data_IF_613617840567
#
_entry.id   IF_613617840567
#
_cell.length_a   1.000
_cell.length_b   1.000
_cell.length_c   1.000
_cell.angle_alpha   90.00
_cell.angle_beta   90.00
_cell.angle_gamma   90.00
#
_symmetry.space_group_name_H-M   'P 1'
#
loop_
_entity.id
_entity.type
_entity.pdbx_description
1 polymer ?
#
# COMPACT_ATOMS: atom_id res chain seq x y z
N UNK A 1 -23.52 -8.01 -22.92
CA UNK A 1 -22.11 -8.27 -22.22
C UNK A 1 -21.14 -7.56 -22.82
N UNK A 2 -20.88 -6.75 -21.76
CA UNK A 2 -18.91 -6.25 -22.52
C UNK A 2 -18.41 -6.59 -21.14
N UNK A 3 -17.74 -7.75 -21.22
CA UNK A 3 -16.65 -7.92 -20.83
C UNK A 3 -15.25 -6.95 -21.32
N UNK A 4 -14.88 -5.92 -20.51
CA UNK A 4 -13.33 -5.32 -21.11
C UNK A 4 -12.12 -6.34 -19.99
N UNK A 5 -11.81 -7.38 -20.66
CA UNK A 5 -10.77 -8.36 -19.81
C UNK A 5 -9.36 -7.56 -20.77
N UNK A 6 -8.73 -7.08 -19.49
CA UNK A 6 -7.41 -6.41 -19.26
C UNK A 6 -7.31 -5.81 -17.72
N UNK A 7 -6.81 -6.21 -17.21
CA UNK A 7 -6.11 -5.84 -16.00
C UNK A 7 -3.90 -5.89 -16.40
N UNK A 8 -3.10 -4.60 -16.42
CA UNK A 8 -2.20 -4.67 -16.84
C UNK A 8 -1.44 -4.67 -15.49
N UNK A 9 -0.45 -5.49 -15.10
CA UNK A 9 0.53 -5.76 -13.60
C UNK A 9 1.65 -5.12 -14.46
N UNK A 10 2.41 -4.09 -13.60
CA UNK A 10 3.53 -3.62 -14.13
C UNK A 10 4.32 -3.54 -12.96
N UNK A 11 6.03 -3.49 -12.87
CA UNK A 11 7.03 -2.95 -11.69
C UNK A 11 7.36 -1.99 -12.13
N UNK A 12 7.37 -0.73 -11.35
CA UNK A 12 8.23 0.70 -11.77
C UNK A 12 8.62 0.67 -10.21
N UNK A 13 9.64 1.27 -10.77
CA UNK A 13 10.52 1.98 -9.40
C UNK A 13 9.75 3.45 -9.36
N UNK A 14 9.50 4.42 -7.99
CA UNK A 14 9.13 5.39 -7.67
C UNK A 14 9.40 5.74 -6.36
N UNK A 15 8.94 6.73 -6.21
CA UNK A 15 8.87 7.07 -4.36
C UNK A 15 7.99 7.65 -4.62
N UNK A 16 7.27 7.80 -2.73
CA UNK A 16 5.96 8.83 -2.40
C UNK A 16 5.89 9.76 -2.36
N UNK A 17 5.41 10.49 -3.20
CA UNK A 17 5.34 12.42 -3.04
C UNK A 17 3.87 12.44 -2.30
N UNK A 18 3.17 12.18 -2.13
CA UNK A 18 2.15 12.19 -1.32
C UNK A 18 1.33 11.62 -0.44
N UNK A 19 0.60 11.54 0.87
CA UNK A 19 -0.69 10.62 0.80
C UNK A 19 -1.74 11.19 0.67
N UNK A 20 -2.62 11.26 -0.03
CA UNK A 20 -3.56 11.78 -0.74
C UNK A 20 -5.11 11.64 0.60
N UNK A 21 -4.87 9.98 0.98
CA UNK A 21 -5.76 9.73 1.69
C UNK A 21 -4.98 8.72 2.64
N UNK A 22 -4.86 9.25 4.25
CA UNK A 22 -4.21 8.38 5.30
C UNK A 22 -4.82 7.08 4.85
N UNK A 23 -4.29 6.05 6.30
CA UNK A 23 -4.51 5.24 6.19
C UNK A 23 -5.89 4.98 7.26
N UNK A 24 -6.94 4.19 6.75
CA UNK A 24 -8.16 4.07 7.49
C UNK A 24 -8.69 2.41 7.47
N UNK A 25 -9.89 2.43 8.05
CA UNK A 25 -10.73 1.47 7.78
C UNK A 25 -11.79 1.73 7.19
N UNK A 26 -12.16 1.43 6.06
CA UNK A 26 -13.36 1.56 5.38
C UNK A 26 -14.23 0.09 4.89
N UNK A 27 -14.88 0.32 5.40
CA UNK A 27 -16.43 -1.57 5.09
C UNK A 27 -15.41 -2.54 5.28
N UNK A 28 -14.74 -2.77 6.49
CA UNK A 28 -13.46 -3.63 6.56
C UNK A 28 -12.67 -4.04 6.18
N UNK A 29 -12.32 -2.82 5.29
CA UNK A 29 -10.65 -3.02 4.64
C UNK A 29 -9.89 -1.53 5.02
N UNK A 30 -8.53 -2.70 5.32
CA UNK A 30 -7.80 -1.15 5.04
C UNK A 30 -7.63 -0.54 3.90
N UNK A 31 -8.33 0.77 3.77
CA UNK A 31 -7.54 1.76 2.39
C UNK A 31 -6.33 2.75 2.82
N UNK A 32 -5.81 3.07 1.87
CA UNK A 32 -4.59 3.94 1.67
C UNK A 32 -5.17 4.45 0.28
N UNK A 33 -4.48 6.00 -0.09
CA UNK A 33 -4.51 6.43 -1.13
C UNK A 33 -2.83 7.24 -1.22
N UNK A 34 -2.33 7.03 -2.37
CA UNK A 34 -0.98 7.83 -2.53
C UNK A 34 -0.84 8.51 -3.83
N UNK A 35 0.18 9.22 -3.77
CA UNK A 35 0.52 10.15 -5.04
C UNK A 35 2.06 8.91 -5.43
N UNK A 36 2.46 9.23 -6.36
CA UNK A 36 3.91 8.40 -7.19
C UNK A 36 4.13 9.43 -7.91
N UNK A 37 5.67 9.51 -7.88
CA UNK A 37 6.60 10.17 -8.79
C UNK A 37 8.06 9.17 -9.04
N UNK A 38 7.79 9.68 -10.25
CA UNK A 38 9.12 8.83 -11.41
C UNK A 38 9.82 9.80 -11.79
N UNK A 39 10.53 9.64 -12.18
CA UNK A 39 11.49 10.56 -13.51
C UNK A 39 10.76 11.11 -14.57
N UNK A 40 9.48 10.38 -15.30
CA UNK A 40 8.68 10.84 -16.33
C UNK A 40 7.34 10.82 -16.32
N UNK A 41 6.75 10.86 -14.86
CA UNK A 41 5.83 11.15 -14.34
C UNK A 41 5.52 11.51 -12.84
N UNK A 42 4.79 12.28 -12.33
CA UNK A 42 4.48 13.19 -11.56
C UNK A 42 3.37 13.29 -10.76
N UNK A 43 2.61 12.31 -10.93
CA UNK A 43 0.70 12.23 -10.91
C UNK A 43 0.08 10.76 -11.00
N UNK A 44 0.87 9.75 -10.43
CA UNK A 44 0.53 8.43 -11.07
C UNK A 44 -0.35 8.51 -9.10
N UNK A 45 -1.30 8.76 -9.55
CA UNK A 45 -2.46 8.52 -7.82
C UNK A 45 -2.84 7.07 -7.71
N UNK A 46 -2.38 6.26 -6.55
CA UNK A 46 -2.96 4.56 -6.84
C UNK A 46 -3.50 5.08 -5.39
N UNK A 47 -4.50 3.20 -5.30
CA UNK A 47 -4.91 2.61 -4.21
C UNK A 47 -3.70 1.99 -3.11
N UNK A 48 -3.43 1.70 -2.27
CA UNK A 48 -2.74 0.29 -1.89
C UNK A 48 -3.71 -0.58 -1.16
N UNK A 49 -3.48 -2.15 -2.08
CA UNK A 49 -4.35 -2.97 -2.07
C UNK A 49 -4.83 -3.58 -0.50
N UNK A 50 -6.12 -3.55 -0.23
CA UNK A 50 -5.96 -3.93 1.30
C UNK A 50 -5.21 -5.24 2.10
N UNK A 51 -5.06 -6.34 1.00
CA UNK A 51 -4.15 -7.54 1.33
C UNK A 51 -2.79 -7.21 1.35
N UNK A 52 -2.30 -5.97 0.93
CA UNK A 52 -0.66 -5.47 0.79
C UNK A 52 -0.82 -4.75 1.80
N UNK A 53 -1.70 -3.84 2.20
CA UNK A 53 -1.74 -3.10 3.76
C UNK A 53 -1.46 -4.23 4.93
N UNK A 54 -2.52 -5.41 5.01
CA UNK A 54 -2.02 -6.59 5.75
C UNK A 54 -0.87 -7.14 5.79
N UNK A 55 -0.04 -7.36 4.74
CA UNK A 55 1.08 -7.84 4.53
C UNK A 55 1.77 -6.94 4.99
N UNK A 56 1.84 -5.52 4.85
CA UNK A 56 3.35 -4.40 5.38
C UNK A 56 2.80 -4.12 6.83
N UNK A 57 1.51 -3.91 7.37
CA UNK A 57 1.36 -3.47 8.61
C UNK A 57 1.02 -5.08 9.85
N UNK A 58 1.24 -6.54 9.20
CA UNK A 58 0.98 -7.53 9.55
C UNK A 58 0.11 -7.97 10.73
N UNK A 59 -1.05 -7.18 10.03
CA UNK A 59 -2.29 -7.35 11.14
C UNK A 59 -3.88 -7.20 9.96
N UNK A 60 -4.44 -7.82 10.54
CA UNK A 60 -5.54 -7.10 9.60
C UNK A 60 -6.81 -6.06 10.46
N UNK A 61 -7.75 -5.20 9.70
CA UNK A 61 -8.99 -4.41 10.89
C UNK A 61 -9.31 -4.87 11.68
N UNK A 62 -9.78 -6.13 11.76
CA UNK A 62 -10.65 -6.93 12.93
C UNK A 62 -9.54 -6.99 14.22
N UNK A 63 -8.13 -7.40 14.15
CA UNK A 63 -7.25 -7.52 14.60
C UNK A 63 -6.90 -6.29 15.55
N UNK A 64 -6.53 -5.39 14.29
CA UNK A 64 -6.30 -3.61 15.48
C UNK A 64 -7.65 -3.53 15.72
N UNK A 65 -8.76 -3.88 15.45
CA UNK A 65 -10.09 -3.15 16.58
C UNK A 65 -9.77 -3.78 17.19
N UNK A 66 -9.84 -4.73 17.27
CA UNK A 66 -9.98 -6.23 19.23
C UNK A 66 -8.50 -5.63 19.73
N UNK A 67 -7.21 -5.39 19.22
CA UNK A 67 -6.28 -5.01 20.09
C UNK A 67 -6.56 -3.45 20.34
N UNK A 68 -7.35 -2.79 19.68
CA UNK A 68 -7.83 -0.90 20.18
C UNK A 68 -8.84 -1.22 21.30
N UNK A 69 -9.74 -2.13 21.66
CA UNK A 69 -10.58 -2.43 22.27
C UNK A 69 -9.84 -3.04 23.70
N UNK A 70 -8.58 -4.20 23.54
CA UNK A 70 -8.29 -4.61 24.78
C UNK A 70 -7.86 -3.72 25.82
N UNK A 71 -7.68 -4.13 26.91
CA UNK A 71 -7.40 -3.37 28.10
C UNK A 71 -5.61 -3.52 28.13
N UNK A 72 -5.43 -4.37 27.18
CA UNK A 72 -3.16 -4.46 27.31
C UNK A 72 -2.63 -3.26 26.93
N UNK A 73 -2.20 -2.21 27.66
CA UNK A 73 -1.50 -1.13 26.79
C UNK A 73 -0.16 -2.00 25.75
N UNK A 74 0.43 -2.32 26.11
CA UNK A 74 1.66 -2.80 25.63
C UNK A 74 0.85 -3.28 24.42
N UNK A 75 0.15 -4.09 23.32
CA UNK A 75 -0.73 -5.03 22.71
C UNK A 75 -0.68 -3.37 22.15
N UNK A 76 -1.76 -2.26 22.35
CA UNK A 76 -1.99 -1.05 21.76
C UNK A 76 -0.87 -0.65 21.71
N UNK A 77 0.06 -0.36 22.01
CA UNK A 77 1.27 0.42 22.05
C UNK A 77 1.99 -0.42 20.31
N UNK A 78 1.83 -1.63 20.97
CA UNK A 78 2.63 -2.69 19.76
C UNK A 78 1.93 -2.39 18.56
N UNK A 79 0.97 -2.39 18.09
CA UNK A 79 0.08 -2.09 17.27
C UNK A 79 -0.22 -0.62 16.19
N UNK A 80 0.07 0.54 17.45
CA UNK A 80 0.07 1.35 16.83
C UNK A 80 1.81 1.87 16.29
N UNK A 81 2.88 1.34 17.06
CA UNK A 81 3.81 1.64 16.03
C UNK A 81 4.04 0.37 14.71
N UNK A 82 3.60 -0.45 14.84
CA UNK A 82 3.25 -1.21 13.27
C UNK A 82 2.66 -0.62 12.74
N UNK A 83 1.96 0.56 12.34
CA UNK A 83 1.01 1.31 11.84
C UNK A 83 2.36 2.66 10.99
N UNK A 84 2.38 3.13 12.26
CA UNK A 84 3.65 4.06 12.14
C UNK A 84 4.87 3.90 11.31
N UNK A 85 5.37 2.53 11.32
CA UNK A 85 6.40 1.49 10.24
C UNK A 85 5.88 1.58 9.01
N UNK A 86 4.64 1.22 8.90
CA UNK A 86 4.13 1.56 7.30
C UNK A 86 4.83 3.03 6.41
N UNK A 87 4.16 4.09 7.12
CA UNK A 87 4.67 5.36 7.00
C UNK A 87 6.01 5.32 6.37
N UNK A 88 7.01 4.84 7.23
CA UNK A 88 8.72 5.21 7.20
C UNK A 88 8.91 4.14 6.13
N UNK A 89 8.61 3.00 6.24
CA UNK A 89 8.70 1.64 4.81
C UNK A 89 8.29 2.70 3.88
N UNK A 90 7.39 3.25 3.08
CA UNK A 90 6.92 4.06 1.99
C UNK A 90 7.77 5.48 1.63
N UNK A 91 8.22 5.73 2.86
CA UNK A 91 9.20 7.08 2.49
C UNK A 91 10.52 6.85 1.68
N UNK A 92 11.09 5.26 2.05
CA UNK A 92 12.19 4.83 1.29
C UNK A 92 11.77 5.09 -0.46
N UNK A 93 13.19 5.28 -0.91
CA UNK A 93 13.69 6.17 -2.30
C UNK A 93 13.72 4.43 -3.40
N UNK A 94 14.02 3.31 -2.36
CA UNK A 94 14.66 1.88 -3.52
C UNK A 94 13.63 1.00 -3.51
N UNK A 95 12.29 1.52 -3.74
CA UNK A 95 11.16 0.89 -3.83
C UNK A 95 10.59 0.41 -4.97
N UNK A 96 10.58 -0.25 -5.24
CA UNK A 96 9.44 -1.12 -6.96
C UNK A 96 8.62 -1.48 -5.70
N UNK A 97 7.42 -0.76 -7.22
CA UNK A 97 5.54 -0.88 -6.76
C UNK A 97 5.27 -1.93 -8.01
N UNK A 98 4.55 -2.68 -7.99
CA UNK A 98 3.65 -3.61 -8.47
C UNK A 98 2.45 -3.31 -8.45
N UNK A 99 2.08 -2.60 -9.61
CA UNK A 99 0.79 -1.51 -9.81
C UNK A 99 -0.32 -2.27 -11.02
N UNK A 100 -1.03 -2.23 -10.53
CA UNK A 100 -2.37 -3.39 -11.41
C UNK A 100 -3.29 -1.72 -11.96
N UNK A 101 -2.74 -1.87 -13.05
CA UNK A 101 -3.65 -0.81 -14.07
C UNK A 101 -4.96 -1.49 -14.49
N UNK A 102 -6.13 -0.47 -14.57
CA UNK A 102 -7.44 -1.20 -15.30
C UNK A 102 -7.73 -1.05 -16.49
N UNK A 103 -8.44 -1.51 -17.68
CA UNK A 103 -8.41 -1.50 -19.15
C UNK A 103 -9.32 0.22 -19.11
N UNK A 104 -9.07 0.73 -20.00
CA UNK A 104 -9.53 2.04 -20.82
C UNK A 104 -9.16 3.32 -19.51
N UNK A 105 -8.13 3.08 -18.52
CA UNK A 105 -8.12 4.27 -17.50
C UNK A 105 -9.02 4.45 -16.85
N UNK A 106 -10.22 3.43 -16.40
CA UNK A 106 -11.92 3.57 -15.95
C UNK A 106 -11.55 3.54 -14.29
N UNK A 107 -10.75 3.11 -13.90
CA UNK A 107 -10.51 3.26 -12.60
C UNK A 107 -9.05 3.89 -12.14
N UNK A 108 -8.98 3.78 -10.83
CA UNK A 108 -7.40 4.40 -9.96
C UNK A 108 -6.57 2.97 -10.09
N UNK A 109 -5.44 3.17 -10.40
CA UNK A 109 -4.54 2.08 -10.35
C UNK A 109 -4.30 1.70 -9.04
N UNK A 110 -3.58 0.54 -8.67
CA UNK A 110 -3.95 -0.29 -7.65
C UNK A 110 -2.15 -1.02 -7.20
N UNK A 111 -1.85 -0.73 -5.98
CA UNK A 111 -0.21 -0.99 -5.86
C UNK A 111 -0.81 -2.66 -5.19
N UNK A 112 0.00 -3.57 -5.82
CA UNK A 112 -0.60 -4.65 -5.46
C UNK A 112 0.89 -5.24 -4.42
N UNK A 113 1.71 -4.92 -4.59
CA UNK A 113 3.06 -5.49 -4.39
C UNK A 113 4.25 -4.58 -4.38
N UNK A 114 5.14 -4.52 -3.14
CA UNK A 114 6.24 -3.56 -2.94
C UNK A 114 7.06 -4.77 -2.50
N UNK A 115 8.00 -3.99 -2.69
CA UNK A 115 9.61 -4.79 -2.81
C UNK A 115 10.60 -3.98 -2.70
N UNK A 116 12.14 -3.67 -1.87
CA UNK A 116 12.90 -3.10 -2.00
C UNK A 116 13.95 -3.36 -3.17
N UNK A 117 14.81 -2.35 -3.49
CA UNK A 117 15.56 -2.89 -4.97
C UNK A 117 16.61 -3.92 -4.38
N UNK A 118 17.28 -3.85 -3.62
CA UNK A 118 17.84 -4.99 -3.40
C UNK A 118 17.41 -6.55 -2.45
N UNK A 119 16.06 -6.46 -2.31
CA UNK A 119 15.47 -7.60 -2.57
C UNK A 119 14.73 -7.96 -3.86
N UNK A 120 14.76 -7.60 -4.68
CA UNK A 120 14.60 -8.10 -6.13
C UNK A 120 16.03 -7.92 -7.03
N UNK A 121 16.90 -7.75 -6.60
CA UNK A 121 18.11 -7.66 -7.07
C UNK A 121 18.67 -9.02 -6.32
N UNK A 122 18.60 -9.54 -5.34
CA UNK A 122 18.78 -10.83 -5.01
C UNK A 122 20.70 -10.47 -4.09
N UNK A 123 20.85 -9.40 -3.20
CA UNK A 123 21.73 -8.56 -2.81
C UNK A 123 21.97 -9.43 -1.35
N UNK A 124 20.84 -9.56 -0.85
CA UNK A 124 20.90 -10.36 0.31
C UNK A 124 20.92 -11.52 0.80
#
# INVERSE_FOLDING_TARGET
MKFSIGSKKVKLTAYLLEILEPFSIEDGEWTMKIRLKDETCDDLKCFVSHQLLCNLIGMTPDEAMAIRKSSNFAKRKEGTERIKTLDVQLQRLDLIFEIEFFAANRATPRIIGLETLSDALQLC
#
